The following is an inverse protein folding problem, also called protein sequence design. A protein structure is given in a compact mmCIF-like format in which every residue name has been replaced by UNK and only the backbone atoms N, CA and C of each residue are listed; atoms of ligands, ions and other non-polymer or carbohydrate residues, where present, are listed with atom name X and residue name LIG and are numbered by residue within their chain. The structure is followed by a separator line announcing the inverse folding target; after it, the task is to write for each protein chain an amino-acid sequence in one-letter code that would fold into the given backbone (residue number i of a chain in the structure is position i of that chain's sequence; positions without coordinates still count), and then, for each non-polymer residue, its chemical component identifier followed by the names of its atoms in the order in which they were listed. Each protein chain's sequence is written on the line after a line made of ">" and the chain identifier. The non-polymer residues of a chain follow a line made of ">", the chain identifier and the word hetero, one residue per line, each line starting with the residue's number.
data_IF_629832270364
#
_entry.id   IF_629832270364
#
_cell.length_a   1.000
_cell.length_b   1.000
_cell.length_c   1.000
_cell.angle_alpha   90.00
_cell.angle_beta   90.00
_cell.angle_gamma   90.00
#
_symmetry.space_group_name_H-M   'P 1'
#
loop_
_entity.id
_entity.type
_entity.pdbx_description
1 polymer ?
#
# COMPACT_ATOMS: atom_id res chain seq x y z
N UNK A 1 -12.35 -6.81 11.98
CA UNK A 1 -11.68 -7.91 11.10
C UNK A 1 -11.92 -7.12 9.83
N UNK A 2 -12.73 -6.40 9.13
CA UNK A 2 -12.88 -5.72 7.66
C UNK A 2 -11.36 -5.55 6.99
N UNK A 3 -11.12 -4.36 7.91
CA UNK A 3 -9.73 -3.90 7.68
C UNK A 3 -8.38 -4.80 7.44
N UNK A 4 -8.68 -5.76 8.61
CA UNK A 4 -7.72 -6.45 9.02
C UNK A 4 -7.59 -7.45 7.47
N UNK A 5 -8.68 -8.21 7.14
CA UNK A 5 -8.62 -8.45 6.32
C UNK A 5 -8.77 -7.89 4.81
N UNK A 6 -8.72 -7.10 4.43
CA UNK A 6 -8.37 -6.23 3.61
C UNK A 6 -6.88 -6.24 3.27
N UNK A 7 -6.41 -5.27 4.72
CA UNK A 7 -4.84 -5.30 4.18
C UNK A 7 -3.54 -6.27 4.29
N UNK A 8 -4.66 -7.71 5.03
CA UNK A 8 -4.26 -9.15 4.28
C UNK A 8 -4.32 -9.56 3.24
N UNK A 9 -5.41 -9.32 2.56
CA UNK A 9 -5.56 -9.71 1.22
C UNK A 9 -4.79 -8.90 0.01
N UNK A 10 -4.47 -7.41 0.49
CA UNK A 10 -4.53 -6.55 -0.41
C UNK A 10 -2.74 -7.26 -0.50
N UNK A 11 -1.80 -7.15 0.73
CA UNK A 11 -0.34 -7.66 0.74
C UNK A 11 -0.22 -9.12 0.69
N UNK A 12 -0.74 -9.98 0.39
CA UNK A 12 -0.95 -11.53 0.06
C UNK A 12 -0.79 -11.39 -1.60
N UNK A 13 -1.71 -10.62 -2.10
CA UNK A 13 -1.89 -10.36 -3.50
C UNK A 13 -0.53 -9.94 -3.77
N UNK A 14 -0.60 -7.98 -3.98
CA UNK A 14 0.45 -7.34 -4.85
C UNK A 14 1.85 -7.85 -3.80
N UNK A 15 2.11 -7.99 -2.58
CA UNK A 15 3.56 -7.93 -1.84
C UNK A 15 3.98 -9.63 -2.26
N UNK A 16 3.05 -10.28 -2.10
CA UNK A 16 3.11 -11.73 -1.86
C UNK A 16 3.33 -12.48 -3.74
N UNK A 17 1.80 -12.74 -4.05
CA UNK A 17 2.21 -13.24 -5.18
C UNK A 17 2.12 -11.98 -6.30
N UNK A 18 2.13 -11.00 -6.62
CA UNK A 18 2.38 -10.31 -7.79
C UNK A 18 4.10 -9.93 -7.63
N UNK A 19 4.56 -9.56 -6.65
CA UNK A 19 5.81 -9.45 -6.30
C UNK A 19 6.68 -10.67 -6.61
N UNK A 20 6.22 -11.86 -6.13
CA UNK A 20 7.02 -12.69 -6.53
C UNK A 20 7.36 -13.34 -8.29
N UNK A 21 6.07 -12.80 -8.82
CA UNK A 21 5.74 -13.20 -10.19
C UNK A 21 6.50 -12.65 -10.99
N UNK A 22 6.33 -11.34 -10.65
CA UNK A 22 7.13 -10.04 -11.34
C UNK A 22 8.83 -10.87 -11.38
N UNK A 23 9.28 -11.07 -9.91
CA UNK A 23 10.57 -11.46 -9.44
C UNK A 23 11.50 -12.64 -10.56
N UNK A 24 10.57 -13.44 -10.42
CA UNK A 24 10.43 -14.70 -11.06
C UNK A 24 10.70 -14.24 -12.67
N UNK A 25 9.88 -13.36 -13.41
CA UNK A 25 10.00 -12.83 -14.65
C UNK A 25 11.40 -12.42 -14.87
N UNK A 26 11.81 -11.59 -14.30
CA UNK A 26 12.41 -10.20 -15.00
C UNK A 26 14.04 -10.49 -13.50
N UNK A 27 13.67 -11.02 -12.41
CA UNK A 27 14.87 -11.45 -11.96
C UNK A 27 14.89 -9.98 -10.40
N UNK A 28 15.77 -10.50 -9.82
CA UNK A 28 15.31 -9.70 -8.30
C UNK A 28 16.82 -9.15 -7.55
N UNK A 29 17.49 -9.00 -8.79
CA UNK A 29 18.52 -7.47 -8.78
C UNK A 29 17.80 -6.21 -8.16
N UNK A 30 18.78 -5.01 -7.89
CA UNK A 30 18.38 -3.65 -7.16
C UNK A 30 17.40 -2.97 -8.27
N UNK A 31 17.64 -3.10 -9.57
CA UNK A 31 16.68 -2.55 -10.51
C UNK A 31 15.56 -3.24 -10.57
N UNK A 32 15.55 -4.84 -11.22
CA UNK A 32 13.88 -5.48 -11.45
C UNK A 32 13.14 -4.84 -9.69
N UNK A 33 14.22 -5.12 -8.65
CA UNK A 33 13.16 -4.92 -7.44
C UNK A 33 12.83 -3.65 -7.59
N UNK A 34 13.26 -2.58 -7.74
CA UNK A 34 12.66 -1.05 -7.50
C UNK A 34 11.66 -1.02 -8.78
N UNK A 35 11.77 -1.84 -9.90
CA UNK A 35 10.87 -1.92 -10.82
C UNK A 35 9.57 -2.95 -10.58
N UNK A 36 9.98 -3.14 -9.97
CA UNK A 36 8.42 -4.49 -9.42
C UNK A 36 7.75 -3.36 -8.39
N UNK A 37 8.44 -2.87 -7.03
CA UNK A 37 7.91 -2.10 -6.29
C UNK A 37 7.15 -1.17 -7.10
N UNK A 38 7.80 -0.35 -8.23
CA UNK A 38 7.10 0.93 -8.91
C UNK A 38 5.56 0.16 -9.45
N UNK A 39 5.74 -1.00 -10.30
CA UNK A 39 4.73 -1.71 -10.95
C UNK A 39 3.62 -1.72 -10.28
N UNK A 40 3.92 -2.89 -9.05
CA UNK A 40 2.81 -2.81 -8.08
C UNK A 40 2.53 -1.94 -7.57
N UNK A 41 2.82 -0.95 -7.26
CA UNK A 41 2.51 0.34 -6.60
C UNK A 41 1.31 1.28 -7.73
N UNK A 42 1.93 1.73 -8.80
CA UNK A 42 0.75 1.72 -10.04
C UNK A 42 -0.69 0.91 -10.17
N UNK A 43 -0.44 -0.47 -10.06
CA UNK A 43 -1.79 -1.37 -10.21
C UNK A 43 -2.49 -1.26 -8.67
N UNK A 44 -1.57 -0.63 -7.32
CA UNK A 44 -2.43 -0.88 -6.31
C UNK A 44 -3.04 0.13 -6.13
N UNK A 45 -2.29 1.56 -6.70
CA UNK A 45 -3.21 2.76 -7.04
C UNK A 45 -4.41 2.80 -8.13
N UNK A 46 -4.37 2.36 -9.35
CA UNK A 46 -5.23 1.79 -9.99
C UNK A 46 -6.39 0.95 -9.27
N UNK A 47 -6.26 -0.13 -8.85
CA UNK A 47 -7.19 -0.64 -8.10
C UNK A 47 -8.49 -0.09 -7.08
N UNK A 48 -7.56 1.15 -6.42
CA UNK A 48 -8.31 1.99 -5.82
C UNK A 48 -8.71 3.21 -6.69
N UNK A 49 -8.83 3.54 -7.55
CA UNK A 49 -9.67 4.22 -8.41
C UNK A 49 -10.84 5.04 -8.43
N UNK A 50 -11.72 3.55 -8.27
CA UNK A 50 -13.03 3.54 -8.88
C UNK A 50 -13.39 4.03 -7.41
N UNK A 51 -13.55 3.43 -6.18
CA UNK A 51 -13.57 3.55 -5.16
C UNK A 51 -13.45 4.69 -4.36
N UNK A 52 -12.08 5.37 -4.23
CA UNK A 52 -11.71 6.57 -4.04
C UNK A 52 -11.35 7.32 -4.51
N UNK A 53 -11.32 7.73 -6.01
CA UNK A 53 -11.09 8.70 -6.82
C UNK A 53 -9.57 9.29 -6.99
N UNK A 54 -9.34 9.97 -7.73
CA UNK A 54 -7.62 10.32 -7.72
C UNK A 54 -7.22 10.92 -6.39
N UNK A 55 -7.07 11.41 -5.45
CA UNK A 55 -7.22 11.51 -4.39
C UNK A 55 -6.19 10.49 -3.10
N UNK A 56 -7.40 9.28 -3.59
CA UNK A 56 -7.23 7.88 -2.86
C UNK A 56 -6.30 7.12 -3.58
N UNK A 57 -6.54 7.41 -5.32
CA UNK A 57 -5.62 6.18 -6.10
C UNK A 57 -4.07 6.93 -6.22
N UNK A 58 -4.11 8.50 -5.68
CA UNK A 58 -2.81 8.86 -5.20
C UNK A 58 -2.09 8.67 -4.08
N UNK A 59 -2.89 8.40 -2.76
CA UNK A 59 -2.14 8.21 -1.72
C UNK A 59 -2.36 6.84 -1.66
N UNK A 60 -3.25 6.05 -2.24
CA UNK A 60 -2.97 4.39 -2.40
C UNK A 60 -1.05 3.84 -3.04
N UNK A 61 -1.09 4.72 -4.77
CA UNK A 61 0.49 4.85 -5.27
C UNK A 61 1.41 4.65 -4.04
N UNK A 62 1.36 5.79 -3.23
CA UNK A 62 2.40 6.43 -2.25
C UNK A 62 2.07 5.41 -1.36
N UNK A 63 1.69 5.00 -0.73
CA UNK A 63 1.77 3.63 -0.11
C UNK A 63 1.90 2.70 -0.28
N UNK A 64 1.44 2.06 -1.86
CA UNK A 64 2.34 1.13 -2.48
C UNK A 64 3.57 0.89 -2.62
N UNK A 65 4.12 2.12 -2.63
CA UNK A 65 5.45 2.49 -3.01
C UNK A 65 6.61 2.48 -1.45
N UNK A 66 5.96 2.77 -0.51
CA UNK A 66 6.57 3.02 0.92
C UNK A 66 6.15 1.52 1.27
N UNK A 67 5.51 0.73 1.18
CA UNK A 67 4.96 -0.83 2.08
C UNK A 67 6.00 -1.41 0.71
N UNK A 68 5.99 -1.52 -0.65
CA UNK A 68 6.38 -2.41 -1.57
C UNK A 68 8.14 -2.43 -1.13
N UNK A 69 8.51 -1.21 -1.16
CA UNK A 69 10.07 -0.72 -0.69
C UNK A 69 10.51 -0.99 0.76
N UNK A 70 9.76 -1.39 1.93
CA UNK A 70 9.62 -2.02 3.08
C UNK A 70 10.17 -3.29 2.64
N UNK A 71 9.04 -3.84 1.75
CA UNK A 71 8.96 -5.81 1.95
C UNK A 71 10.08 -5.49 1.05
N UNK A 72 10.50 -5.20 0.39
CA UNK A 72 11.61 -5.13 -0.65
C UNK A 72 13.10 -5.36 -0.32
N UNK A 73 13.28 -4.79 0.76
CA UNK A 73 14.54 -4.50 1.89
C UNK A 73 14.06 -5.96 2.94
N UNK A 74 13.07 -6.16 3.47
CA UNK A 74 13.20 -6.42 4.71
C UNK A 74 12.74 -8.33 4.24
N UNK A 75 11.93 -8.21 2.98
CA UNK A 75 11.39 -9.85 2.39
C UNK A 75 10.41 -9.88 3.73
N UNK A 76 9.73 -9.20 4.37
CA UNK A 76 9.12 -9.53 6.14
C UNK A 76 7.60 -9.02 5.29
N UNK A 77 6.20 -10.08 5.22
CA UNK A 77 5.56 -9.56 4.71
C UNK A 77 4.28 -9.59 5.54
N UNK A 78 4.36 -10.38 6.94
CA UNK A 78 3.80 -10.25 7.93
C UNK A 78 3.61 -8.69 8.37
N UNK A 79 4.89 -8.03 8.50
CA UNK A 79 5.57 -6.97 8.90
C UNK A 79 4.62 -5.41 8.29
N UNK A 80 4.31 -5.64 6.86
CA UNK A 80 3.57 -4.61 5.92
C UNK A 80 2.07 -5.47 6.25
N UNK A 81 1.66 -6.04 6.36
CA UNK A 81 0.26 -6.91 6.83
C UNK A 81 -0.30 -6.23 7.64
N UNK A 82 0.50 -5.97 9.40
CA UNK A 82 0.08 -5.38 10.40
C UNK A 82 0.13 -3.73 10.16
N UNK A 83 1.02 -3.31 9.35
CA UNK A 83 1.17 -2.17 9.53
C UNK A 83 0.28 -1.39 8.60
N UNK A 84 -0.02 -2.40 7.33
CA UNK A 84 -1.63 -1.88 6.16
C UNK A 84 -2.82 -1.86 7.32
N UNK A 85 -3.13 -2.86 8.22
CA UNK A 85 -3.88 -3.25 8.86
C UNK A 85 -4.30 -2.02 9.87
N UNK A 86 -3.27 -1.40 10.62
CA UNK A 86 -3.29 -0.16 11.49
C UNK A 86 -3.18 0.99 10.71
N UNK A 87 -2.75 1.38 9.71
CA UNK A 87 -2.62 2.50 8.66
C UNK A 87 -4.80 2.86 8.42
N UNK A 88 -5.28 1.06 7.66
CA UNK A 88 -6.58 1.53 7.45
C UNK A 88 -7.21 1.47 9.05
N UNK A 89 -7.34 1.04 9.79
CA UNK A 89 -7.53 1.36 11.34
C UNK A 89 -7.32 2.66 11.82
N UNK A 90 -6.19 3.77 11.46
CA UNK A 90 -5.82 5.09 12.09
C UNK A 90 -6.77 6.01 10.83
N UNK A 91 -6.98 5.37 9.60
CA UNK A 91 -7.51 6.85 9.17
C UNK A 91 -9.02 6.08 9.23
N UNK A 92 -9.65 5.45 9.70
CA UNK A 92 -10.86 5.36 9.89
C UNK A 92 -11.11 5.79 11.22
N UNK A 93 -10.10 5.64 12.15
CA UNK A 93 -10.56 6.25 13.58
C UNK A 93 -10.41 7.62 13.19
N UNK A 94 -9.83 8.57 12.47
CA UNK A 94 -9.30 9.92 12.15
C UNK A 94 -10.72 10.33 11.52
N UNK A 95 -11.45 9.29 10.93
CA UNK A 95 -13.11 10.00 10.68
C UNK A 95 -13.94 10.12 11.01
N UNK A 96 -13.85 8.71 12.00
CA UNK A 96 -14.98 8.76 13.03
C UNK A 96 -14.94 9.67 14.42
N UNK A 97 -13.48 9.93 14.71
CA UNK A 97 -13.54 11.34 15.84
C UNK A 97 -13.77 12.65 15.12
N UNK A 98 -13.73 13.04 13.66
CA UNK A 98 -14.75 13.73 13.08
C UNK A 98 -12.61 14.78 13.09
N UNK A 99 -11.94 14.34 12.80
CA UNK A 99 -10.58 14.93 12.90
C UNK A 99 -10.07 15.18 11.44
N UNK A 100 -10.36 14.58 10.31
CA UNK A 100 -9.83 14.20 9.10
C UNK A 100 -9.75 15.93 8.76
N UNK A 101 -10.84 16.87 8.85
CA UNK A 101 -10.26 18.22 7.94
C UNK A 101 -8.94 19.06 9.34
N UNK A 102 -9.03 18.79 10.57
CA UNK A 102 -8.01 19.15 11.35
C UNK A 102 -6.29 18.47 10.87
N UNK A 103 -6.35 17.42 10.83
CA UNK A 103 -5.16 17.05 10.05
C UNK A 103 -4.41 16.62 8.65
N UNK A 104 -5.65 16.90 7.92
CA UNK A 104 -5.06 17.48 6.25
C UNK A 104 -4.63 18.72 6.22
N UNK A 105 -5.17 19.94 7.29
CA UNK A 105 -4.71 21.27 7.33
C UNK A 105 -3.57 21.32 7.96
N UNK A 106 -3.13 20.75 8.78
CA UNK A 106 -1.92 20.50 9.40
C UNK A 106 -0.59 20.07 8.41
N UNK A 107 -1.19 19.35 7.40
CA UNK A 107 -0.10 18.69 6.62
C UNK A 107 -0.40 19.66 5.12
N UNK A 108 -1.38 19.78 5.06
CA UNK A 108 -1.82 21.30 3.58
C UNK A 108 -2.38 22.35 4.06
N UNK A 109 -1.75 23.52 3.81
CA UNK A 109 -2.18 24.79 4.14
C UNK A 109 -3.11 25.59 2.98
#
# INVERSE_FOLDING_TARGET
>A
YAMIAAGFGEETFFRGYLFERIGKRYGTGPWERAFTVALTSVFFGVAHYTAQGLAGAQQATITGLVFGTVYAITGRIWLIMVAHAAFDLTALWIIYANLETRVAHLIFR
#
